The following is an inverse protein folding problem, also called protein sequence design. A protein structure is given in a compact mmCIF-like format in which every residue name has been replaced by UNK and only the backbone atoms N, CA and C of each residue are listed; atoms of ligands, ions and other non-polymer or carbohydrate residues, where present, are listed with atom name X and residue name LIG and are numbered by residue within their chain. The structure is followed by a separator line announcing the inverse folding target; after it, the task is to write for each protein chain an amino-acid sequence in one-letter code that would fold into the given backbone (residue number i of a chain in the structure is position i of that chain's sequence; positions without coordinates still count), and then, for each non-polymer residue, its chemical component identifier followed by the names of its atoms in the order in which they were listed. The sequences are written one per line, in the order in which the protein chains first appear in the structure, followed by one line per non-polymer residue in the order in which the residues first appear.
data_IF_186387127887
#
_entry.id   IF_186387127887
#
_cell.length_a   1.000
_cell.length_b   1.000
_cell.length_c   1.000
_cell.angle_alpha   90.00
_cell.angle_beta   90.00
_cell.angle_gamma   90.00
#
_symmetry.space_group_name_H-M   'P 1'
#
loop_
_entity.id
_entity.type
_entity.pdbx_description
1 polymer ?
#
# COMPACT_ATOMS: atom_id res chain seq x y z
N UNK A 1 -3.65 12.01 -0.15
CA UNK A 1 -2.67 12.18 1.26
C UNK A 1 -2.56 13.33 1.71
N UNK A 2 -3.13 14.16 2.42
CA UNK A 2 -2.71 15.61 2.99
C UNK A 2 -1.85 15.98 3.86
N UNK A 3 -1.73 15.06 5.01
CA UNK A 3 -0.28 15.36 5.90
C UNK A 3 0.15 14.12 6.26
N UNK A 4 1.61 13.69 6.99
CA UNK A 4 1.76 12.55 7.56
C UNK A 4 1.13 11.86 8.25
N UNK A 5 -0.01 12.65 9.56
CA UNK A 5 -0.98 11.83 10.02
C UNK A 5 -1.90 10.57 8.98
N UNK A 6 -1.57 11.43 7.60
CA UNK A 6 -2.78 10.24 6.38
C UNK A 6 -1.86 9.13 6.09
N UNK A 7 -0.69 9.21 5.72
CA UNK A 7 0.51 8.32 6.05
C UNK A 7 0.13 7.37 6.54
N UNK A 8 0.54 7.54 7.82
CA UNK A 8 0.70 6.36 9.24
C UNK A 8 -1.07 5.89 9.34
N UNK A 9 -1.90 6.46 9.03
CA UNK A 9 -3.17 6.35 8.81
C UNK A 9 -3.88 4.61 7.76
N UNK A 10 -3.44 5.30 6.42
CA UNK A 10 -3.17 4.40 5.41
C UNK A 10 -2.35 2.86 6.04
N UNK A 11 -1.22 3.01 6.68
CA UNK A 11 -0.14 2.29 6.90
C UNK A 11 -1.15 1.30 7.69
N UNK A 12 -1.86 1.64 8.39
CA UNK A 12 -2.46 1.31 10.13
C UNK A 12 -3.22 0.22 9.44
N UNK A 13 -4.09 1.05 8.67
CA UNK A 13 -5.42 0.46 7.49
C UNK A 13 -5.21 -1.02 7.21
N UNK A 14 -3.73 -0.85 6.45
CA UNK A 14 -3.34 -1.96 5.15
C UNK A 14 -2.86 -3.09 6.40
N UNK A 15 -1.83 -2.44 7.03
CA UNK A 15 -1.21 -3.73 8.23
C UNK A 15 -2.58 -4.11 9.09
N UNK A 16 -3.38 -3.68 9.23
CA UNK A 16 -4.83 -4.38 10.08
C UNK A 16 -5.47 -5.22 9.30
N UNK A 17 -5.76 -4.76 8.15
CA UNK A 17 -6.48 -6.08 6.87
C UNK A 17 -5.76 -6.53 6.66
N UNK A 18 -4.86 -6.68 5.95
CA UNK A 18 -3.83 -7.78 5.11
C UNK A 18 -2.41 -7.83 5.81
N UNK A 19 -1.98 -9.22 5.62
CA UNK A 19 -0.90 -9.68 6.08
C UNK A 19 0.79 -9.13 5.68
N UNK A 20 1.44 -7.98 5.78
CA UNK A 20 1.78 -7.38 4.83
C UNK A 20 3.47 -7.08 5.50
N UNK A 21 4.27 -7.56 4.90
CA UNK A 21 5.67 -7.34 5.75
C UNK A 21 6.46 -6.19 6.01
N UNK A 22 5.97 -5.00 4.62
CA UNK A 22 6.13 -3.92 4.85
C UNK A 22 5.61 -2.81 3.69
N UNK A 23 5.01 -1.86 4.65
CA UNK A 23 4.07 -1.15 3.88
C UNK A 23 4.76 0.45 4.20
N UNK A 24 4.62 1.10 3.36
CA UNK A 24 5.24 2.82 3.22
C UNK A 24 4.34 3.58 2.76
N UNK A 25 3.72 4.55 3.31
CA UNK A 25 3.04 6.13 2.59
C UNK A 25 3.48 6.78 2.51
N UNK A 26 3.28 7.66 0.72
CA UNK A 26 4.13 8.95 1.51
C UNK A 26 2.79 9.79 0.36
N UNK A 27 2.62 11.12 1.05
CA UNK A 27 1.61 12.04 0.96
C UNK A 27 2.43 12.89 -0.06
N UNK A 28 3.51 12.83 0.44
CA UNK A 28 4.93 13.84 -0.92
C UNK A 28 4.79 13.48 -2.03
N UNK A 29 5.05 12.31 -2.16
CA UNK A 29 4.43 10.87 -3.59
C UNK A 29 3.07 10.82 -4.05
N UNK A 30 2.13 11.29 -3.26
CA UNK A 30 0.54 10.86 -3.37
C UNK A 30 0.64 9.09 -3.85
N UNK A 31 1.47 8.45 -2.86
CA UNK A 31 1.48 6.76 -3.38
C UNK A 31 1.41 6.03 -2.03
N UNK A 32 1.46 4.93 -2.38
CA UNK A 32 1.45 3.71 -1.24
C UNK A 32 2.45 2.27 -1.59
N UNK A 33 3.79 1.82 -1.04
CA UNK A 33 4.01 1.08 -1.49
C UNK A 33 4.12 -0.14 -0.62
N UNK A 34 3.60 -1.60 -0.77
CA UNK A 34 3.36 -2.52 -0.52
C UNK A 34 4.52 -3.69 -0.54
N UNK A 35 4.88 -4.58 0.59
CA UNK A 35 5.23 -5.44 0.44
C UNK A 35 4.77 -6.61 1.12
N UNK A 36 3.78 -7.65 0.78
CA UNK A 36 3.00 -8.81 1.05
C UNK A 36 4.10 -9.91 0.70
N UNK A 37 3.81 -11.24 1.21
CA UNK A 37 4.31 -12.83 1.09
C UNK A 37 3.00 -13.12 0.29
N UNK A 38 2.12 -12.55 0.20
CA UNK A 38 0.77 -13.15 -0.61
C UNK A 38 0.25 -12.09 -1.65
N UNK A 39 -0.52 -12.71 -2.26
CA UNK A 39 -1.05 -11.62 -3.59
C UNK A 39 -2.41 -11.28 -2.67
N UNK A 40 -2.11 -9.71 -2.47
CA UNK A 40 -3.03 -8.63 -1.79
C UNK A 40 -4.40 -8.56 -3.26
N UNK A 41 -5.53 -9.21 -2.35
CA UNK A 41 -7.14 -8.50 -2.89
C UNK A 41 -7.41 -6.97 -3.19
N UNK A 42 -7.02 -6.81 -4.50
CA UNK A 42 -6.87 -5.28 -5.48
C UNK A 42 -8.29 -4.43 -4.83
N UNK A 43 -9.22 -5.64 -5.16
CA UNK A 43 -10.47 -5.13 -4.58
C UNK A 43 -10.65 -4.46 -3.19
N UNK A 44 -9.72 -5.33 -2.18
CA UNK A 44 -10.54 -5.38 -0.65
C UNK A 44 -9.52 -4.24 -0.50
N UNK A 45 -8.42 -3.97 -1.23
CA UNK A 45 -6.70 -2.58 -0.81
C UNK A 45 -8.13 -1.44 -1.17
N UNK A 46 -8.92 -1.20 -2.54
CA UNK A 46 -9.04 -0.18 -2.77
C UNK A 46 -10.53 0.25 -1.47
N UNK A 47 -11.65 -1.10 -1.37
CA UNK A 47 -12.30 -1.05 -0.58
C UNK A 47 -12.27 -0.10 1.05
N UNK A 48 -10.79 -0.85 1.37
CA UNK A 48 -10.15 -0.26 2.53
C UNK A 48 -9.54 1.46 2.76
N UNK A 49 -8.95 1.37 1.58
CA UNK A 49 -8.56 3.09 1.23
C UNK A 49 -9.67 3.99 1.03
N UNK A 50 -10.54 3.53 0.16
CA UNK A 50 -11.79 3.84 0.39
C UNK A 50 -12.62 4.51 1.42
N UNK A 51 -12.72 3.68 2.75
CA UNK A 51 -13.29 3.77 3.83
C UNK A 51 -12.26 4.78 4.58
N UNK A 52 -11.38 4.86 4.45
CA UNK A 52 -10.09 6.08 4.81
C UNK A 52 -10.71 7.42 4.27
N UNK A 53 -11.38 7.27 3.06
CA UNK A 53 -11.83 8.84 2.62
C UNK A 53 -10.92 9.20 1.59
N UNK A 54 -10.04 8.01 1.06
CA UNK A 54 -9.16 8.12 -0.28
C UNK A 54 -9.54 7.11 -1.40
N UNK A 55 -9.36 7.73 -2.89
CA UNK A 55 -9.44 7.46 -3.35
C UNK A 55 -8.46 6.45 -4.36
N UNK A 56 -8.46 5.39 -4.67
CA UNK A 56 -7.45 4.59 -5.01
C UNK A 56 -7.47 4.86 -6.66
N UNK A 57 -6.50 5.23 -7.08
CA UNK A 57 -6.31 5.89 -8.57
C UNK A 57 -5.86 5.07 -9.56
N UNK A 58 -4.61 3.78 -9.03
CA UNK A 58 -3.94 2.94 -9.63
C UNK A 58 -3.24 2.09 -8.52
N UNK A 59 -3.34 0.50 -9.03
CA UNK A 59 -3.32 -0.53 -8.23
C UNK A 59 -1.98 -1.38 -9.02
N UNK A 60 -1.21 -1.57 -8.83
CA UNK A 60 -0.37 -2.37 -9.77
C UNK A 60 0.53 -3.40 -8.69
N UNK A 61 -0.22 -4.62 -8.69
CA UNK A 61 0.17 -5.75 -7.87
C UNK A 61 1.49 -6.44 -9.13
N UNK A 62 2.66 -6.26 -8.88
CA UNK A 62 3.89 -6.69 -9.66
C UNK A 62 4.29 -7.92 -8.34
N UNK A 63 4.44 -9.30 -8.68
CA UNK A 63 5.39 -10.10 -7.87
C UNK A 63 6.90 -9.45 -7.30
N UNK A 64 7.08 -9.74 -6.44
CA UNK A 64 8.50 -8.92 -5.84
C UNK A 64 9.15 -9.46 -5.85
N UNK A 65 9.88 -9.52 -7.62
CA UNK A 65 11.21 -9.74 -7.71
C UNK A 65 12.48 -8.55 -7.18
N UNK A 66 12.81 -9.23 -5.77
CA UNK A 66 14.11 -9.20 -5.44
C UNK A 66 15.20 -8.38 -6.77
N UNK A 67 15.22 -6.97 -6.74
CA UNK A 67 16.59 -6.81 -7.63
C UNK A 67 17.25 -7.05 -7.33
N UNK A 68 18.10 -8.52 -7.68
CA UNK A 68 19.20 -9.20 -7.55
C UNK A 68 19.51 -8.22 -8.60
N UNK A 69 20.54 -7.60 -8.40
CA UNK A 69 21.70 -7.25 -9.22
C UNK A 69 22.19 -8.29 -10.27
N UNK A 70 21.70 -8.92 -11.21
CA UNK A 70 22.29 -9.37 -11.86
C UNK A 70 23.44 -8.93 -12.60
N UNK A 71 24.64 -9.45 -12.36
CA UNK A 71 26.35 -8.88 -12.59
C UNK A 71 26.98 -8.26 -12.19
#
# INVERSE_FOLDING_TARGET
MACGMCEAHICDTIRKDFDVKKVKASHTKKMAEIVSKEPLDEQKLRSAIGATGYTVTDVRSEEYVKKGLFK
#
